data_IF_377374198462
#
_entry.id   IF_377374198462
#
_cell.length_a   1.000
_cell.length_b   1.000
_cell.length_c   1.000
_cell.angle_alpha   90.00
_cell.angle_beta   90.00
_cell.angle_gamma   90.00
#
_symmetry.space_group_name_H-M   'P 1'
#
loop_
_entity.id
_entity.type
_entity.pdbx_description
1 polymer ?
#
# COMPACT_ATOMS: atom_id res chain seq x y z
N UNK A 1 13.70 -12.98 30.27
CA UNK A 1 13.22 -13.00 28.66
C UNK A 1 12.93 -11.65 28.33
N UNK A 2 13.20 -10.85 28.61
CA UNK A 2 12.98 -9.04 28.12
C UNK A 2 12.01 -9.21 27.13
N UNK A 3 10.54 -8.52 27.65
CA UNK A 3 9.63 -8.39 26.71
C UNK A 3 9.97 -7.52 25.36
N UNK A 4 10.25 -8.08 24.66
CA UNK A 4 10.73 -6.94 22.92
C UNK A 4 10.26 -6.69 22.52
N UNK A 5 8.69 -5.88 22.96
CA UNK A 5 7.30 -5.48 22.32
C UNK A 5 8.29 -4.00 22.04
N UNK A 6 7.38 -3.17 21.46
CA UNK A 6 7.44 -2.13 21.18
C UNK A 6 6.30 -1.26 21.69
N UNK A 7 6.77 -0.92 23.18
CA UNK A 7 5.76 -0.16 24.04
C UNK A 7 6.57 1.45 23.84
N UNK A 8 5.66 2.49 23.39
CA UNK A 8 5.31 3.68 23.60
C UNK A 8 5.40 4.56 25.43
N UNK A 9 5.90 5.01 25.36
CA UNK A 9 6.21 6.43 27.00
C UNK A 9 4.73 5.83 27.90
N UNK A 10 3.64 5.86 27.14
CA UNK A 10 2.45 6.13 27.63
C UNK A 10 2.26 4.53 27.82
N UNK A 11 2.97 3.39 28.14
CA UNK A 11 2.29 1.76 27.94
C UNK A 11 1.59 1.71 26.51
N UNK A 12 1.00 2.08 25.75
CA UNK A 12 1.01 1.58 24.41
C UNK A 12 1.33 0.52 23.56
N UNK A 13 1.29 -0.72 23.38
CA UNK A 13 1.61 -1.53 22.78
C UNK A 13 1.28 -1.08 21.28
N UNK A 14 2.53 -1.31 20.08
CA UNK A 14 2.61 -0.82 18.42
C UNK A 14 1.85 -2.08 17.74
N UNK A 15 1.66 -2.27 16.99
CA UNK A 15 1.11 -3.05 16.53
C UNK A 15 1.20 -3.35 15.14
N UNK A 16 1.04 -1.93 14.91
CA UNK A 16 0.42 -1.61 13.84
C UNK A 16 2.13 -1.07 12.49
N UNK A 17 2.19 -0.94 11.55
CA UNK A 17 3.26 -0.67 10.49
C UNK A 17 2.58 0.04 9.31
N UNK A 18 3.31 1.10 9.30
CA UNK A 18 2.76 1.98 7.50
C UNK A 18 4.43 1.40 7.28
N UNK A 19 4.38 0.94 6.03
CA UNK A 19 5.51 0.67 5.32
C UNK A 19 5.75 1.32 4.05
N UNK A 20 5.95 2.28 3.72
CA UNK A 20 6.48 3.05 2.14
C UNK A 20 7.45 2.42 1.52
N UNK A 21 7.22 1.90 0.52
CA UNK A 21 8.01 0.76 -0.60
C UNK A 21 8.38 1.43 -2.05
N UNK A 22 7.79 2.74 -2.41
CA UNK A 22 8.25 3.88 -3.40
C UNK A 22 8.13 4.77 -3.37
N UNK A 23 8.70 5.89 -3.24
CA UNK A 23 8.40 7.24 -3.63
C UNK A 23 7.52 8.15 -5.19
N UNK A 24 7.53 6.75 -6.04
CA UNK A 24 7.22 6.42 -7.28
C UNK A 24 5.28 6.29 -7.31
N UNK A 25 4.78 7.15 -8.09
CA UNK A 25 3.40 7.20 -8.39
C UNK A 25 3.47 7.19 -9.95
N UNK A 26 1.95 6.73 -10.67
CA UNK A 26 1.47 7.16 -11.91
C UNK A 26 0.77 8.58 -11.44
N UNK A 27 0.65 8.84 -11.10
CA UNK A 27 -0.64 10.19 -11.11
C UNK A 27 0.51 11.46 -10.38
N UNK A 28 0.05 12.52 -10.77
CA UNK A 28 0.37 13.93 -10.37
C UNK A 28 -0.61 14.99 -9.60
N UNK A 29 -1.22 13.87 -8.82
CA UNK A 29 -2.16 14.83 -8.31
C UNK A 29 -1.76 16.54 -7.18
N UNK A 30 -2.68 17.33 -7.75
CA UNK A 30 -2.56 18.37 -7.69
C UNK A 30 -1.71 18.65 -6.22
N UNK A 31 -2.45 18.87 -5.14
CA UNK A 31 -2.09 18.44 -4.00
C UNK A 31 -0.87 17.88 -3.38
N UNK A 32 -0.36 16.52 -3.95
CA UNK A 32 0.45 15.89 -3.68
C UNK A 32 2.01 16.02 -4.17
N UNK A 33 1.73 15.63 -5.33
CA UNK A 33 2.93 16.03 -6.15
C UNK A 33 3.14 16.26 -7.21
N UNK A 34 4.17 17.51 -7.44
CA UNK A 34 4.34 18.54 -8.77
C UNK A 34 4.50 17.59 -9.88
N UNK A 35 4.79 18.64 -11.38
CA UNK A 35 4.97 17.69 -12.76
C UNK A 35 5.98 17.35 -12.58
N UNK A 36 7.28 18.14 -12.20
CA UNK A 36 8.79 18.12 -12.21
C UNK A 36 8.73 17.22 -11.34
N UNK A 37 8.25 16.77 -9.98
CA UNK A 37 8.77 15.87 -8.87
C UNK A 37 9.99 14.77 -9.31
N UNK A 38 11.12 14.96 -8.79
CA UNK A 38 12.54 14.51 -9.05
C UNK A 38 12.27 13.26 -8.05
N UNK A 39 12.19 11.93 -8.44
CA UNK A 39 12.19 10.62 -7.45
C UNK A 39 14.10 10.22 -6.76
N UNK A 40 14.32 10.07 -5.91
CA UNK A 40 15.26 9.56 -5.73
C UNK A 40 15.45 8.58 -6.33
N UNK A 41 17.26 8.14 -6.56
CA UNK A 41 17.94 7.13 -7.60
C UNK A 41 17.66 5.88 -6.93
N UNK A 42 17.86 5.04 -7.80
CA UNK A 42 17.13 3.70 -7.69
C UNK A 42 17.85 2.64 -6.02
N UNK A 43 18.84 3.16 -6.47
CA UNK A 43 19.76 2.98 -5.11
C UNK A 43 19.89 3.52 -3.39
N UNK A 44 19.23 4.80 -3.64
CA UNK A 44 18.63 5.10 -2.59
C UNK A 44 17.55 5.19 -1.92
N UNK A 45 16.66 3.55 -2.71
CA UNK A 45 15.62 3.32 -2.06
C UNK A 45 15.72 1.92 -1.79
N UNK A 46 15.56 1.62 -0.34
CA UNK A 46 15.11 0.32 0.16
C UNK A 46 14.96 -0.98 -1.42
N UNK A 47 15.75 -1.86 -1.78
CA UNK A 47 15.46 -3.18 -2.12
C UNK A 47 13.80 -3.63 -1.59
N UNK A 48 13.65 -4.93 -2.50
CA UNK A 48 12.45 -5.32 -1.39
C UNK A 48 12.73 -6.39 -0.60
N UNK A 49 13.69 -7.07 -0.67
CA UNK A 49 14.54 -8.11 0.21
C UNK A 49 14.87 -7.25 1.44
N UNK A 50 15.58 -6.00 1.30
CA UNK A 50 15.96 -5.17 2.91
C UNK A 50 14.18 -4.57 3.22
N UNK A 51 13.20 -4.18 2.49
CA UNK A 51 12.03 -3.97 3.01
C UNK A 51 11.75 -5.25 3.83
N UNK A 52 11.55 -6.39 2.98
CA UNK A 52 11.10 -7.26 3.57
C UNK A 52 11.60 -7.40 5.27
N UNK A 53 13.09 -7.49 5.37
CA UNK A 53 13.59 -7.40 6.24
C UNK A 53 13.21 -6.80 7.77
N UNK A 54 13.41 -5.13 7.19
CA UNK A 54 12.63 -4.17 7.90
C UNK A 54 11.25 -5.03 8.58
N UNK A 55 10.32 -5.17 7.61
CA UNK A 55 9.16 -5.74 8.27
C UNK A 55 9.22 -6.84 9.00
N UNK A 56 10.06 -7.71 8.81
CA UNK A 56 10.05 -8.98 9.40
C UNK A 56 10.74 -9.00 11.03
N UNK A 57 11.54 -7.66 10.77
CA UNK A 57 11.67 -7.13 12.33
C UNK A 57 11.29 -6.74 13.35
N UNK A 58 9.95 -5.74 13.16
CA UNK A 58 8.80 -5.22 13.35
C UNK A 58 7.67 -6.44 13.46
N UNK A 59 8.10 -7.48 12.87
CA UNK A 59 6.52 -8.89 13.00
C UNK A 59 6.87 -9.46 14.45
N UNK A 60 8.42 -9.28 14.54
CA UNK A 60 9.48 -9.92 15.68
C UNK A 60 9.01 -9.32 16.83
N UNK A 61 8.90 -8.36 16.63
CA UNK A 61 8.89 -6.95 17.85
C UNK A 61 7.72 -6.97 18.17
N UNK A 62 6.66 -7.92 17.36
CA UNK A 62 5.15 -7.82 17.93
C UNK A 62 4.31 -7.04 17.16
N UNK A 63 4.32 -6.43 16.67
CA UNK A 63 3.33 -5.73 14.65
C UNK A 63 2.84 -7.36 14.27
N UNK A 64 1.47 -6.66 14.28
CA UNK A 64 0.53 -7.75 13.86
C UNK A 64 -0.29 -7.22 12.70
N UNK A 65 -0.27 -6.02 12.29
CA UNK A 65 -0.89 -5.16 11.02
C UNK A 65 0.24 -4.71 10.06
N UNK A 66 0.44 -4.52 8.92
CA UNK A 66 1.47 -3.92 8.17
C UNK A 66 0.01 -3.38 6.98
N UNK A 67 0.74 -1.83 6.80
CA UNK A 67 -0.16 -1.63 5.53
C UNK A 67 1.31 -0.71 4.85
N UNK A 68 0.92 -1.14 3.29
CA UNK A 68 1.74 -0.96 2.27
C UNK A 68 1.41 0.31 1.88
N UNK A 69 1.97 1.20 1.37
CA UNK A 69 1.73 2.22 1.06
C UNK A 69 3.63 2.79 0.31
N UNK A 70 3.30 4.43 -0.16
CA UNK A 70 4.33 5.12 -0.79
C UNK A 70 3.28 6.24 -1.46
N UNK A 71 4.33 6.11 -2.95
CA UNK A 71 3.24 7.25 -4.14
C UNK A 71 2.25 6.40 -4.27
N UNK A 72 2.59 5.36 -5.78
CA UNK A 72 1.60 4.22 -5.94
C UNK A 72 2.74 2.85 -5.72
N UNK A 73 2.08 1.94 -4.68
CA UNK A 73 2.91 0.94 -4.58
C UNK A 73 3.06 -0.57 -5.70
N UNK A 74 1.36 -0.19 -6.21
CA UNK A 74 1.24 -1.24 -7.44
C UNK A 74 2.28 -0.68 -8.62
N UNK A 75 2.79 0.28 -8.31
CA UNK A 75 3.58 0.55 -10.04
C UNK A 75 5.65 0.12 -9.63
N UNK A 76 5.53 -0.17 -8.55
CA UNK A 76 6.81 -0.35 -8.17
C UNK A 76 6.77 -2.58 -8.66
N UNK A 77 8.00 -2.59 -9.21
CA UNK A 77 8.76 -3.94 -9.93
C UNK A 77 8.68 -4.55 -8.55
N UNK A 78 7.86 -6.09 -8.70
CA UNK A 78 8.08 -6.94 -7.67
C UNK A 78 7.58 -7.02 -7.09
N UNK A 79 6.66 -5.95 -6.48
CA UNK A 79 6.14 -5.72 -5.10
C UNK A 79 5.05 -6.75 -4.68
N UNK A 80 4.57 -7.79 -5.78
CA UNK A 80 3.70 -8.87 -4.97
C UNK A 80 4.16 -9.68 -4.90
N UNK A 81 5.66 -9.81 -5.07
CA UNK A 81 6.37 -10.90 -4.21
C UNK A 81 6.51 -10.97 -2.78
N UNK A 82 6.75 -9.03 -2.12
CA UNK A 82 7.34 -8.67 -1.30
C UNK A 82 5.70 -8.80 -0.14
N UNK A 83 4.45 -8.65 -0.99
CA UNK A 83 3.12 -9.06 -0.94
C UNK A 83 2.86 -10.46 0.14
N UNK A 84 3.44 -11.21 -1.19
CA UNK A 84 3.45 -12.76 -1.04
C UNK A 84 3.80 -13.49 0.04
N UNK A 85 5.06 -12.54 0.63
CA UNK A 85 6.27 -13.71 1.70
C UNK A 85 5.54 -12.61 2.69
N UNK A 86 5.26 -11.54 3.10
CA UNK A 86 5.22 -11.23 4.07
C UNK A 86 3.54 -11.82 4.35
N UNK A 87 2.60 -11.63 3.80
CA UNK A 87 1.26 -12.79 3.54
C UNK A 87 1.52 -14.43 3.99
N UNK A 88 1.95 -14.69 4.01
CA UNK A 88 2.58 -15.75 4.94
C UNK A 88 2.84 -15.59 5.97
N UNK A 89 3.59 -14.82 6.79
CA UNK A 89 3.31 -14.79 8.15
C UNK A 89 2.64 -15.12 9.14
N UNK A 90 2.39 -15.63 9.92
CA UNK A 90 1.63 -16.13 10.77
C UNK A 90 0.98 -15.19 11.72
N UNK A 91 2.26 -14.37 12.19
CA UNK A 91 1.90 -13.58 13.11
C UNK A 91 0.81 -12.47 12.81
N UNK A 92 0.99 -12.48 11.00
CA UNK A 92 0.32 -10.97 10.78
C UNK A 92 -1.07 -11.07 10.75
N UNK A 93 -2.15 -10.71 11.39
CA UNK A 93 -3.32 -10.50 11.55
C UNK A 93 -4.18 -10.16 10.27
N UNK A 94 -3.55 -8.91 9.80
CA UNK A 94 -3.59 -7.60 8.75
C UNK A 94 -2.69 -7.40 7.93
N UNK A 95 -3.18 -8.02 6.18
CA UNK A 95 -2.32 -7.12 5.65
C UNK A 95 -2.46 -6.40 4.40
N UNK A 96 -2.81 -4.91 4.77
CA UNK A 96 -3.16 -4.08 4.01
C UNK A 96 -2.44 -3.28 3.09
N UNK A 97 -3.08 -2.52 2.17
CA UNK A 97 -2.37 -1.57 0.43
C UNK A 97 -3.37 -0.29 0.73
N UNK A 98 -2.81 0.43 0.34
CA UNK A 98 -3.28 1.94 -0.29
C UNK A 98 -2.90 2.28 -1.17
N UNK A 99 -3.96 2.32 -1.96
CA UNK A 99 -3.25 2.48 -3.47
C UNK A 99 -4.53 3.46 -4.34
N UNK A 100 -4.09 4.10 -5.18
CA UNK A 100 -4.81 5.64 -6.28
C UNK A 100 -5.83 4.67 -7.13
N UNK A 101 -5.39 2.83 -6.75
CA UNK A 101 -6.36 1.89 -7.95
C UNK A 101 -6.12 1.60 -9.38
N UNK A 102 -5.34 2.79 -10.10
CA UNK A 102 -4.77 2.58 -11.12
C UNK A 102 -4.89 1.17 -11.92
N UNK A 103 -4.19 0.20 -11.48
CA UNK A 103 -3.91 -1.05 -11.59
C UNK A 103 -4.51 -1.83 -10.85
N UNK A 104 -5.42 -1.91 -10.35
CA UNK A 104 -6.30 -2.67 -9.28
C UNK A 104 -7.08 -3.65 -9.61
N UNK A 105 -7.91 -3.59 -10.70
CA UNK A 105 -8.47 -3.91 -11.68
C UNK A 105 -7.72 -5.24 -12.52
N UNK A 106 -6.93 -4.90 -12.82
CA UNK A 106 -5.31 -6.19 -13.28
C UNK A 106 -4.71 -7.12 -12.22
N UNK A 107 -4.43 -6.34 -11.37
CA UNK A 107 -3.85 -7.09 -10.18
C UNK A 107 -4.43 -7.74 -8.95
N UNK A 108 -5.95 -7.26 -9.40
CA UNK A 108 -6.99 -7.76 -7.80
C UNK A 108 -6.51 -9.65 -7.24
N UNK A 109 -6.63 -10.06 -7.95
CA UNK A 109 -6.23 -11.90 -8.18
C UNK A 109 -5.18 -11.92 -7.69
N UNK A 110 -4.26 -11.14 -8.57
CA UNK A 110 -2.54 -11.35 -7.77
C UNK A 110 -2.35 -11.29 -6.44
N UNK A 111 -2.75 -9.32 -6.56
CA UNK A 111 -2.90 -9.48 -4.55
C UNK A 111 -3.71 -10.02 -3.37
N UNK A 112 -4.96 -10.55 -4.04
CA UNK A 112 -5.82 -11.56 -2.77
C UNK A 112 -4.73 -13.00 -2.82
N UNK A 113 -4.21 -13.49 -4.02
CA UNK A 113 -3.29 -15.02 -4.17
C UNK A 113 -2.27 -14.65 -2.83
N UNK A 114 -1.46 -13.25 -2.70
CA UNK A 114 -0.33 -12.77 -1.93
C UNK A 114 -0.51 -13.03 -0.25
N UNK A 115 -2.32 -12.64 -0.02
CA UNK A 115 -2.42 -12.31 1.46
C UNK A 115 -3.26 -11.25 1.33
N UNK A 116 -3.16 -10.55 0.86
CA UNK A 116 -3.74 -8.82 0.95
C UNK A 116 -5.32 -9.09 1.41
N UNK A 117 -5.52 -8.53 2.52
CA UNK A 117 -6.92 -8.87 2.82
C UNK A 117 -7.65 -7.68 2.82
N UNK A 118 -7.27 -6.37 3.19
CA UNK A 118 -7.60 -5.27 3.13
C UNK A 118 -7.43 -3.99 2.38
N UNK A 119 -7.96 -3.54 1.04
CA UNK A 119 -7.34 -2.44 0.32
C UNK A 119 -7.92 -1.15 1.24
N UNK A 120 -7.20 -0.42 0.71
CA UNK A 120 -7.81 1.49 0.86
C UNK A 120 -7.40 1.96 -0.20
N UNK A 121 -8.10 2.39 -0.78
CA UNK A 121 -8.81 3.00 -1.98
C UNK A 121 -8.60 4.18 -2.09
N UNK A 122 -7.63 4.98 -2.53
CA UNK A 122 -7.98 6.87 -2.58
C UNK A 122 -7.87 6.79 -3.74
N UNK A 123 -9.62 7.96 -3.47
CA UNK A 123 -10.52 8.48 -4.76
C UNK A 123 -10.90 9.93 -4.39
N UNK A 124 -10.27 10.57 -5.34
CA UNK A 124 -10.78 12.18 -4.95
C UNK A 124 -12.11 12.67 -5.50
N UNK A 125 -12.49 11.94 -6.62
CA UNK A 125 -14.07 11.86 -6.70
C UNK A 125 -14.33 11.15 -8.09
N UNK A 126 -15.76 10.49 -7.94
CA UNK A 126 -16.34 9.79 -9.11
C UNK A 126 -16.82 10.49 -10.28
N UNK A 127 -16.66 11.72 -9.77
CA UNK A 127 -17.17 12.78 -11.57
C UNK A 127 -15.54 12.38 -11.80
N UNK A 128 -15.68 12.51 -13.26
CA UNK A 128 -14.45 11.83 -14.16
C UNK A 128 -13.85 13.27 -14.74
N UNK A 129 -14.31 14.78 -14.89
CA UNK A 129 -14.06 15.69 -15.04
C UNK A 129 -12.87 16.00 -13.69
N UNK A 130 -13.46 16.10 -12.90
CA UNK A 130 -12.87 16.31 -11.33
C UNK A 130 -11.82 15.51 -10.82
N UNK A 131 -11.91 14.22 -11.42
CA UNK A 131 -11.17 13.61 -11.05
C UNK A 131 -9.80 13.63 -11.83
N UNK A 132 -10.28 14.17 -13.08
CA UNK A 132 -9.31 14.11 -14.03
C UNK A 132 -8.42 15.44 -13.93
N UNK A 133 -9.26 16.37 -13.09
CA UNK A 133 -8.48 18.50 -12.72
C UNK A 133 -7.21 17.45 -11.26
N UNK A 134 -8.25 16.82 -10.81
CA UNK A 134 -7.02 16.47 -9.03
C UNK A 134 -5.65 15.51 -9.49
N UNK A 135 -6.07 14.73 -10.39
CA UNK A 135 -4.87 13.84 -10.52
C UNK A 135 -4.10 13.94 -11.79
N UNK A 136 -4.48 14.78 -12.27
CA UNK A 136 -4.11 15.15 -14.08
C UNK A 136 -3.78 13.86 -14.80
N UNK A 137 -4.99 12.87 -14.56
CA UNK A 137 -5.19 11.26 -15.18
C UNK A 137 -6.45 10.99 -15.64
N UNK A 138 -6.59 11.10 -16.83
CA UNK A 138 -7.64 10.73 -17.88
C UNK A 138 -8.69 9.13 -17.26
N UNK A 139 -7.69 8.39 -16.80
CA UNK A 139 -7.61 6.98 -15.85
C UNK A 139 -8.69 6.96 -14.82
N UNK A 140 -10.31 6.95 -15.15
CA UNK A 140 -11.08 7.48 -14.27
C UNK A 140 -11.65 5.93 -13.87
N UNK A 141 -11.63 6.31 -12.55
CA UNK A 141 -12.16 4.37 -11.65
C UNK A 141 -13.58 3.82 -12.05
N UNK A 142 -14.27 4.17 -13.02
CA UNK A 142 -15.53 3.40 -13.46
C UNK A 142 -14.73 1.77 -14.22
N UNK A 143 -13.40 2.14 -14.36
CA UNK A 143 -12.85 0.51 -14.49
C UNK A 143 -12.56 0.20 -13.43
N UNK A 144 -12.51 0.44 -12.53
CA UNK A 144 -11.56 0.04 -11.36
C UNK A 144 -12.87 -0.58 -10.43
N UNK A 145 -13.99 -0.09 -10.21
CA UNK A 145 -14.92 -0.80 -9.83
C UNK A 145 -15.93 -2.01 -10.73
N UNK A 146 -15.25 -3.25 -10.71
CA UNK A 146 -16.05 -4.16 -11.01
C UNK A 146 -16.90 -4.60 -9.64
N UNK A 147 -18.09 -5.10 -9.66
CA UNK A 147 -18.75 -5.81 -7.99
C UNK A 147 -18.06 -7.01 -7.22
N UNK A 148 -16.77 -7.40 -8.40
CA UNK A 148 -16.33 -8.93 -7.77
C UNK A 148 -15.14 -8.22 -6.94
N UNK A 149 -14.70 -6.67 -6.89
CA UNK A 149 -13.42 -6.43 -6.21
C UNK A 149 -13.84 -5.76 -4.67
N UNK A 150 -15.37 -5.46 -4.33
CA UNK A 150 -15.71 -4.84 -3.21
C UNK A 150 -16.28 -6.99 -2.23
N UNK A 151 -16.58 -7.58 -2.98
CA UNK A 151 -16.50 -8.91 -2.45
C UNK A 151 -15.18 -9.62 -2.16
N UNK A 152 -14.29 -9.06 -2.34
CA UNK A 152 -12.85 -10.01 -2.37
C UNK A 152 -12.23 -9.62 -1.36
N UNK A 153 -12.26 -8.06 -1.12
CA UNK A 153 -11.34 -7.66 0.18
C UNK A 153 -12.19 -7.16 1.02
N UNK A 154 -12.01 -6.34 2.23
CA UNK A 154 -12.59 -5.53 2.72
C UNK A 154 -11.80 -4.28 2.84
N UNK A 155 -12.67 -3.32 1.50
CA UNK A 155 -12.36 -2.13 0.97
C UNK A 155 -12.72 -0.91 1.76
N UNK A 156 -12.05 0.16 2.05
CA UNK A 156 -12.13 1.19 2.30
C UNK A 156 -12.06 2.42 1.34
N UNK A 157 -12.88 3.08 1.44
CA UNK A 157 -12.94 4.38 0.05
C UNK A 157 -12.65 5.88 1.40
N UNK A 158 -11.33 6.18 0.51
CA UNK A 158 -10.59 7.39 1.40
C UNK A 158 -11.12 8.33 0.45
N UNK A 159 -12.49 9.28 1.14
CA UNK A 159 -12.75 10.28 -0.71
C UNK A 159 -11.99 11.95 0.29
#
# INVERSE_FOLDING_TARGET
>A
MSDSRLVDPFGRRITYLRLSVTDRCDFRCTYCMSEDMQFLPRDQVLSLEELYAVADAFIGLGVRRIRITGGEPLVRKGITGLLARLGQRAELEDLAITTNGSQLRERAAELKAAGVRRLNVSLDSLQRERFAAFTRSDRLVRRMFRPCLVRTFRASLAI
#
